data_IF_508013025383
#
_entry.id   IF_508013025383
#
_cell.length_a   1.000
_cell.length_b   1.000
_cell.length_c   1.000
_cell.angle_alpha   90.00
_cell.angle_beta   90.00
_cell.angle_gamma   90.00
#
_symmetry.space_group_name_H-M   'P 1'
#
loop_
_entity.id
_entity.type
_entity.pdbx_description
1 polymer ?
#
# COMPACT_ATOMS: atom_id res chain seq x y z
N UNK A 1 -30.27 32.02 -24.73
CA UNK A 1 -31.92 32.14 -24.17
C UNK A 1 -32.22 32.22 -22.57
N UNK A 2 -33.10 32.97 -22.27
CA UNK A 2 -32.80 33.02 -20.87
C UNK A 2 -33.63 31.64 -19.69
N UNK A 3 -33.48 32.13 -18.79
CA UNK A 3 -33.96 31.00 -17.25
C UNK A 3 -33.79 32.21 -16.65
N UNK A 4 -34.13 33.27 -16.04
CA UNK A 4 -35.40 33.18 -15.41
C UNK A 4 -35.07 33.60 -13.86
N UNK A 5 -34.45 34.88 -13.36
CA UNK A 5 -34.25 34.71 -11.82
C UNK A 5 -36.02 35.20 -10.92
N UNK A 6 -35.98 34.83 -10.41
CA UNK A 6 -37.55 35.37 -9.41
C UNK A 6 -36.70 36.40 -8.58
N UNK A 7 -37.51 37.60 -8.36
CA UNK A 7 -37.01 38.66 -7.60
C UNK A 7 -37.93 38.80 -6.47
N UNK A 8 -37.69 38.95 -5.11
CA UNK A 8 -37.75 39.03 -3.80
C UNK A 8 -37.07 40.32 -3.85
N UNK A 9 -38.48 41.63 -3.33
CA UNK A 9 -37.46 42.46 -3.31
C UNK A 9 -37.31 42.82 -1.89
N UNK A 10 -36.24 43.40 -1.99
CA UNK A 10 -35.96 44.56 -0.46
C UNK A 10 -34.34 45.24 -0.36
N UNK A 11 -34.91 46.58 -0.34
CA UNK A 11 -33.44 47.40 0.10
C UNK A 11 -32.11 47.04 -0.76
N UNK A 12 -32.08 47.71 -1.89
CA UNK A 12 -30.63 48.90 -2.59
C UNK A 12 -29.25 48.27 -2.39
N UNK A 13 -28.90 47.16 -2.01
CA UNK A 13 -27.96 46.52 -2.31
C UNK A 13 -27.92 45.54 -3.00
N UNK A 14 -27.60 45.18 -4.35
CA UNK A 14 -27.24 43.89 -5.12
C UNK A 14 -26.21 43.55 -4.51
N UNK A 15 -25.91 42.93 -3.51
CA UNK A 15 -23.97 42.18 -3.31
C UNK A 15 -24.60 40.97 -3.86
N UNK A 16 -23.52 40.97 -5.21
CA UNK A 16 -23.65 39.91 -6.06
C UNK A 16 -22.97 38.67 -4.79
N UNK A 17 -23.76 37.98 -4.47
CA UNK A 17 -23.86 36.35 -4.39
C UNK A 17 -23.02 35.62 -5.15
N UNK A 18 -21.76 35.63 -5.38
CA UNK A 18 -21.24 34.56 -6.31
C UNK A 18 -21.62 33.16 -5.64
N UNK A 19 -22.74 32.56 -6.58
CA UNK A 19 -22.38 30.98 -6.56
C UNK A 19 -21.54 30.69 -6.55
N UNK A 20 -20.75 30.10 -5.72
CA UNK A 20 -19.58 29.54 -5.59
C UNK A 20 -19.40 28.30 -6.32
N UNK A 21 -18.42 28.57 -7.60
CA UNK A 21 -18.56 27.64 -8.94
C UNK A 21 -18.79 26.32 -7.39
N UNK A 22 -19.53 24.88 -8.56
CA UNK A 22 -19.43 24.32 -8.47
C UNK A 22 -17.99 23.16 -8.44
N UNK A 23 -17.28 22.63 -6.74
CA UNK A 23 -16.09 22.37 -7.32
C UNK A 23 -15.85 21.08 -8.70
N UNK A 24 -14.60 21.36 -9.11
CA UNK A 24 -14.30 20.57 -10.31
C UNK A 24 -14.32 18.87 -10.22
N UNK A 25 -14.33 18.00 -11.17
CA UNK A 25 -13.94 16.58 -10.85
C UNK A 25 -12.81 16.48 -10.12
N UNK A 26 -11.93 17.10 -10.36
CA UNK A 26 -10.02 17.40 -9.67
C UNK A 26 -10.44 17.51 -8.38
N UNK A 27 -11.06 18.61 -8.22
CA UNK A 27 -11.25 19.08 -7.09
C UNK A 27 -11.95 18.22 -5.94
N UNK A 28 -13.02 17.36 -6.65
CA UNK A 28 -13.52 16.26 -5.34
C UNK A 28 -12.72 14.98 -5.36
N UNK A 29 -12.10 14.40 -6.39
CA UNK A 29 -11.12 13.75 -6.67
C UNK A 29 -9.84 14.07 -5.55
N UNK A 30 -9.31 15.39 -5.54
CA UNK A 30 -8.33 15.64 -4.37
C UNK A 30 -8.97 15.26 -3.26
N UNK A 31 -9.99 15.88 -2.39
CA UNK A 31 -10.76 15.50 -1.65
C UNK A 31 -10.83 14.50 -0.70
N UNK A 32 -11.09 13.85 -1.60
CA UNK A 32 -11.29 12.12 -1.41
C UNK A 32 -10.58 11.51 -1.38
N UNK A 33 -9.32 11.78 -1.99
CA UNK A 33 -8.01 11.11 -1.86
C UNK A 33 -7.82 11.61 -0.21
N UNK A 34 -7.15 13.17 -0.20
CA UNK A 34 -6.68 13.33 0.82
C UNK A 34 -7.66 13.42 2.05
N UNK A 35 -9.31 12.86 2.41
CA UNK A 35 -9.88 12.60 3.60
C UNK A 35 -9.49 10.81 3.86
N UNK A 36 -9.42 10.25 2.71
CA UNK A 36 -9.07 8.83 2.53
C UNK A 36 -7.54 8.50 3.58
N UNK A 37 -6.37 9.52 2.90
CA UNK A 37 -5.39 9.70 3.68
C UNK A 37 -5.35 10.04 5.62
N UNK A 38 -5.92 11.23 5.09
CA UNK A 38 -6.59 11.22 6.96
C UNK A 38 -6.83 10.26 7.82
N UNK A 39 -8.22 9.62 6.86
CA UNK A 39 -8.69 8.36 8.27
C UNK A 39 -7.34 6.97 8.39
N UNK A 40 -6.49 6.91 7.08
CA UNK A 40 -5.37 5.82 7.47
C UNK A 40 -4.94 6.41 8.35
N UNK A 41 -4.11 7.45 8.15
CA UNK A 41 -3.02 7.69 8.91
C UNK A 41 -3.59 8.53 10.60
N UNK A 42 -4.91 8.53 10.99
CA UNK A 42 -5.55 8.69 12.11
C UNK A 42 -5.90 7.23 12.70
N UNK A 43 -6.06 6.36 11.98
CA UNK A 43 -6.04 4.58 12.64
C UNK A 43 -4.77 4.13 12.76
N UNK A 44 -3.98 4.93 12.16
CA UNK A 44 -2.67 4.23 12.27
C UNK A 44 -2.32 5.13 13.73
N UNK A 45 -2.25 6.64 13.95
CA UNK A 45 -1.61 7.13 15.04
C UNK A 45 -3.02 6.55 16.36
N UNK A 46 -4.18 5.80 16.49
CA UNK A 46 -4.73 5.43 17.27
C UNK A 46 -4.22 4.47 17.83
N UNK A 47 -4.15 3.32 17.27
CA UNK A 47 -3.41 1.95 17.26
C UNK A 47 -2.38 2.29 17.95
N UNK A 48 -1.16 3.12 17.59
CA UNK A 48 0.28 3.09 18.00
C UNK A 48 -0.21 3.69 19.41
N UNK A 49 -0.80 4.76 19.41
CA UNK A 49 -0.89 5.62 20.76
C UNK A 49 -1.86 4.68 21.99
N UNK A 50 -2.65 3.55 21.43
CA UNK A 50 -3.18 2.75 22.25
C UNK A 50 -2.06 1.77 23.15
N UNK A 51 -0.80 1.09 22.04
CA UNK A 51 -0.15 0.39 22.37
C UNK A 51 0.96 1.11 23.33
N UNK A 52 1.17 2.36 23.19
CA UNK A 52 2.44 3.64 23.79
C UNK A 52 1.39 3.84 25.25
N UNK A 53 0.30 3.76 25.22
CA UNK A 53 -0.37 4.52 26.62
C UNK A 53 0.00 3.40 27.70
N UNK A 54 0.99 2.06 28.13
CA UNK A 54 0.99 1.03 28.82
C UNK A 54 -0.16 0.11 29.38
N UNK A 55 -0.60 -0.36 27.90
CA UNK A 55 -1.22 -1.61 28.08
C UNK A 55 -0.83 -2.82 29.05
N UNK A 56 -1.82 -3.71 29.50
CA UNK A 56 -0.99 -4.96 29.68
C UNK A 56 -0.45 -5.44 28.57
N UNK A 57 0.65 -6.63 29.06
CA UNK A 57 1.31 -7.36 27.92
C UNK A 57 0.19 -8.32 26.62
N UNK A 58 -1.27 -8.92 27.43
CA UNK A 58 -1.99 -9.44 26.19
C UNK A 58 -2.44 -8.01 25.35
N UNK A 59 -3.14 -7.03 26.03
CA UNK A 59 -3.64 -5.76 25.24
C UNK A 59 -2.53 -5.35 23.94
N UNK A 60 -1.72 -5.27 24.71
CA UNK A 60 -0.46 -4.69 23.92
C UNK A 60 -0.11 -5.43 22.60
N UNK A 61 0.24 -6.92 22.84
CA UNK A 61 -0.61 -7.96 21.92
C UNK A 61 -1.24 -8.23 20.73
N UNK A 62 -2.65 -7.99 21.53
CA UNK A 62 -3.72 -7.41 20.83
C UNK A 62 -3.49 -6.18 20.14
N UNK A 63 -2.79 -5.42 20.39
CA UNK A 63 -2.84 -3.98 19.48
C UNK A 63 -1.77 -3.90 18.48
N UNK A 64 -0.69 -4.60 18.36
CA UNK A 64 0.55 -5.04 17.83
C UNK A 64 0.07 -5.83 16.93
N UNK A 65 -1.06 -6.86 16.97
CA UNK A 65 -1.56 -7.66 16.08
C UNK A 65 -2.40 -7.15 15.14
N UNK A 66 -3.04 -6.34 15.47
CA UNK A 66 -4.45 -5.06 14.84
C UNK A 66 -3.17 -3.81 13.94
N UNK A 67 -2.40 -3.67 14.39
CA UNK A 67 -1.40 -2.60 13.85
C UNK A 67 -0.60 -3.35 12.49
N UNK A 68 0.05 -4.49 12.86
CA UNK A 68 0.63 -4.79 11.73
C UNK A 68 -0.26 -5.54 10.32
N UNK A 69 -1.46 -5.57 10.75
CA UNK A 69 -2.64 -6.19 10.04
C UNK A 69 -2.65 -4.77 9.37
N UNK A 70 -3.27 -3.75 9.81
CA UNK A 70 -3.97 -2.52 9.17
C UNK A 70 -2.05 -2.45 8.27
N UNK A 71 -1.34 -2.34 8.67
CA UNK A 71 0.28 -1.73 7.68
C UNK A 71 0.05 -3.04 6.44
N UNK A 72 -0.11 -3.84 6.56
CA UNK A 72 -0.39 -4.95 5.53
C UNK A 72 -1.47 -5.31 4.73
N UNK A 73 -2.64 -5.29 4.91
CA UNK A 73 -3.58 -5.56 4.46
C UNK A 73 -4.56 -4.10 3.59
N UNK A 74 -3.65 -2.70 4.22
CA UNK A 74 -4.56 -1.35 4.06
C UNK A 74 -3.43 -0.64 3.56
N UNK A 75 -2.27 -0.22 4.61
CA UNK A 75 -1.11 0.83 4.01
C UNK A 75 0.00 0.23 3.03
N UNK A 76 0.25 -1.08 2.69
CA UNK A 76 1.12 -1.62 1.83
C UNK A 76 0.64 -1.67 0.48
N UNK A 77 -0.60 -2.43 -0.07
CA UNK A 77 -1.31 -2.25 -0.56
C UNK A 77 -1.32 -0.97 -1.60
N UNK A 78 -1.86 -0.28 -0.98
CA UNK A 78 -2.36 1.48 -0.85
C UNK A 78 -0.78 2.16 -1.42
N UNK A 79 0.10 1.81 -0.74
CA UNK A 79 1.24 2.56 -1.47
C UNK A 79 1.80 1.56 -2.66
N UNK A 80 1.30 0.52 -3.19
CA UNK A 80 1.54 0.12 -4.14
C UNK A 80 0.90 0.29 -5.24
N UNK A 81 -0.50 0.69 -4.79
CA UNK A 81 -1.55 1.12 -6.05
C UNK A 81 -0.78 2.10 -6.64
N UNK A 82 -0.48 3.06 -5.65
CA UNK A 82 0.18 4.70 -6.27
C UNK A 82 1.53 4.70 -6.55
N UNK A 83 2.22 3.44 -6.31
CA UNK A 83 3.28 3.55 -7.13
C UNK A 83 2.98 3.23 -8.70
N UNK A 84 2.24 1.71 -9.06
CA UNK A 84 1.29 1.77 -10.26
C UNK A 84 0.45 2.46 -11.12
N UNK A 85 0.23 3.44 -10.15
CA UNK A 85 -1.08 4.43 -10.93
C UNK A 85 -0.35 5.86 -10.70
N UNK A 86 -0.70 6.52 -9.59
CA UNK A 86 -0.31 8.33 -9.28
C UNK A 86 1.18 7.89 -9.84
N UNK A 87 2.14 7.51 -9.63
CA UNK A 87 3.19 7.56 -9.77
C UNK A 87 3.97 7.92 -11.44
N UNK A 88 3.31 6.83 -11.72
CA UNK A 88 3.58 6.44 -13.07
C UNK A 88 3.28 7.65 -14.13
N UNK A 89 2.42 8.59 -13.41
CA UNK A 89 1.43 9.71 -14.36
C UNK A 89 2.75 10.70 -13.68
N UNK A 90 2.63 10.89 -12.45
CA UNK A 90 3.88 11.92 -11.93
C UNK A 90 4.71 12.11 -13.16
N UNK A 91 5.69 10.62 -12.74
CA UNK A 91 6.90 10.82 -13.57
C UNK A 91 6.86 11.44 -15.35
N UNK A 92 5.46 11.31 -16.17
CA UNK A 92 5.23 11.88 -16.87
C UNK A 92 4.91 13.22 -17.05
N UNK A 93 4.89 13.87 -15.69
CA UNK A 93 4.41 15.23 -15.72
C UNK A 93 5.47 15.95 -14.88
N UNK A 94 7.18 15.52 -15.17
CA UNK A 94 7.99 16.05 -14.84
C UNK A 94 8.22 16.18 -13.22
N UNK A 95 8.03 15.16 -12.10
CA UNK A 95 8.14 14.97 -11.01
C UNK A 95 8.70 13.60 -10.84
N UNK A 96 9.88 13.46 -12.02
CA UNK A 96 10.59 11.64 -11.24
C UNK A 96 11.23 12.33 -10.40
N UNK A 97 12.00 13.11 -9.77
CA UNK A 97 12.38 13.36 -8.37
C UNK A 97 12.28 13.48 -7.49
N UNK A 98 10.72 13.87 -7.23
CA UNK A 98 9.32 13.62 -5.99
C UNK A 98 9.20 12.19 -5.88
N UNK A 99 8.75 11.80 -6.86
CA UNK A 99 8.35 10.33 -7.10
C UNK A 99 9.44 9.75 -6.88
N UNK A 100 11.14 9.97 -6.69
CA UNK A 100 11.75 8.80 -6.02
C UNK A 100 12.16 8.98 -5.06
N UNK A 101 11.62 10.26 -4.30
CA UNK A 101 11.74 10.85 -2.63
C UNK A 101 10.81 9.95 -1.84
N UNK A 102 9.37 9.55 -2.83
CA UNK A 102 8.07 8.88 -2.29
C UNK A 102 8.61 7.41 -2.16
N UNK A 103 9.21 6.66 -3.23
CA UNK A 103 9.56 5.57 -3.07
C UNK A 103 10.75 4.91 -2.24
N UNK A 104 11.22 5.71 -2.33
CA UNK A 104 12.58 5.44 -1.13
C UNK A 104 11.95 5.72 0.12
N UNK A 105 11.08 6.86 0.66
CA UNK A 105 9.92 6.20 1.82
C UNK A 105 9.07 5.00 1.98
N UNK A 106 8.23 4.39 0.74
CA UNK A 106 7.84 3.33 1.13
C UNK A 106 8.90 2.56 1.85
N UNK A 107 9.92 2.55 0.66
CA UNK A 107 11.00 1.20 1.23
C UNK A 107 11.54 1.29 2.42
N UNK A 108 11.81 3.12 3.38
CA UNK A 108 12.09 2.61 4.93
C UNK A 108 10.39 2.45 5.00
N UNK A 109 9.72 2.81 4.94
CA UNK A 109 8.33 2.40 5.53
C UNK A 109 8.11 0.97 5.93
N UNK A 110 8.53 -0.20 4.59
CA UNK A 110 8.31 -1.23 4.72
C UNK A 110 9.48 -1.64 5.38
N UNK A 111 10.84 -1.42 5.67
CA UNK A 111 11.57 -2.16 6.54
C UNK A 111 11.17 -1.98 7.85
N UNK A 112 11.04 -0.68 8.56
CA UNK A 112 10.35 -0.21 9.86
C UNK A 112 9.13 -1.39 10.03
N UNK A 113 8.55 -2.02 8.94
CA UNK A 113 6.91 -2.67 9.59
C UNK A 113 7.69 -4.05 9.55
N UNK A 114 8.59 -4.54 9.10
CA UNK A 114 9.42 -5.84 9.33
C UNK A 114 10.26 -5.64 10.78
N UNK A 115 11.00 -4.59 10.46
CA UNK A 115 11.61 -4.27 12.15
C UNK A 115 10.73 -4.63 13.35
N UNK A 116 9.22 -4.06 13.57
CA UNK A 116 8.29 -3.60 14.03
C UNK A 116 7.77 -5.13 14.43
N UNK A 117 7.79 -6.04 13.74
CA UNK A 117 7.03 -7.43 13.77
C UNK A 117 8.37 -8.24 14.79
N UNK A 118 9.57 -7.88 14.17
CA UNK A 118 10.52 -8.86 15.58
C UNK A 118 10.77 -8.08 16.98
N UNK A 119 9.89 -7.18 17.13
CA UNK A 119 10.15 -6.58 18.01
C UNK A 119 9.22 -7.01 19.15
N UNK A 120 8.89 -6.42 20.62
CA UNK A 120 7.91 -6.66 21.61
C UNK A 120 7.89 -4.87 22.55
N UNK A 121 6.95 -5.53 23.29
CA UNK A 121 6.39 -4.33 24.50
C UNK A 121 7.15 -2.73 23.83
N UNK A 122 7.65 -2.29 24.99
CA UNK A 122 8.23 -0.24 24.89
C UNK A 122 8.38 -0.50 23.52
N UNK A 123 9.83 -1.05 23.07
CA UNK A 123 10.42 -1.08 21.88
C UNK A 123 9.68 -1.05 20.38
N UNK A 124 8.27 -1.89 20.55
CA UNK A 124 7.43 -2.29 19.24
C UNK A 124 6.48 -0.80 19.55
N UNK A 125 6.04 -0.40 20.52
CA UNK A 125 5.20 0.40 20.47
C UNK A 125 5.76 1.93 20.48
N UNK A 126 7.11 2.15 20.45
CA UNK A 126 7.83 3.36 20.39
C UNK A 126 8.21 3.19 18.19
N UNK A 127 8.32 1.89 18.16
CA UNK A 127 8.47 1.64 16.78
C UNK A 127 7.14 2.19 15.75
N UNK A 128 5.83 1.92 16.07
CA UNK A 128 4.52 2.07 15.85
C UNK A 128 4.45 3.61 15.71
N UNK A 129 4.98 4.09 16.96
CA UNK A 129 4.57 5.56 16.31
C UNK A 129 5.70 6.62 15.78
N UNK A 130 6.80 5.64 15.42
CA UNK A 130 7.67 6.23 14.42
C UNK A 130 6.98 5.84 12.81
N UNK A 131 6.49 4.77 12.81
CA UNK A 131 5.64 4.40 11.50
C UNK A 131 4.53 5.14 11.01
N UNK A 132 3.72 5.69 12.21
CA UNK A 132 2.58 6.80 12.09
C UNK A 132 2.90 7.74 11.70
N UNK A 133 3.82 8.70 12.13
CA UNK A 133 4.00 9.77 12.15
C UNK A 133 4.94 10.15 10.27
N UNK A 134 5.60 8.99 10.05
CA UNK A 134 6.75 8.49 8.80
C UNK A 134 5.28 8.77 7.81
N UNK A 135 3.77 7.58 7.49
CA UNK A 135 3.07 7.52 6.98
C UNK A 135 2.24 9.19 7.04
N UNK A 136 1.76 9.79 8.26
CA UNK A 136 1.63 10.85 8.09
C UNK A 136 2.06 11.96 7.06
N UNK A 137 3.38 12.77 7.44
CA UNK A 137 3.77 13.06 6.56
C UNK A 137 4.34 13.01 4.81
N UNK A 138 3.85 11.44 4.71
CA UNK A 138 4.39 10.84 3.48
C UNK A 138 3.17 11.56 2.93
N UNK A 139 1.82 11.08 3.11
CA UNK A 139 0.49 11.37 2.83
C UNK A 139 0.36 12.77 2.52
N UNK A 140 1.06 13.67 3.49
CA UNK A 140 0.88 15.37 3.20
C UNK A 140 1.65 15.50 1.93
N UNK A 141 2.76 14.55 1.91
CA UNK A 141 3.74 15.47 0.77
C UNK A 141 3.25 15.03 -0.41
N UNK A 142 2.01 13.63 -0.17
CA UNK A 142 1.40 13.52 -1.82
C UNK A 142 0.68 14.38 -2.35
N UNK A 143 -0.73 14.83 -1.23
CA UNK A 143 -1.36 15.63 -1.03
C UNK A 143 -1.07 17.22 -1.80
N UNK A 144 -0.01 17.35 -1.40
CA UNK A 144 0.49 18.54 -1.93
C UNK A 144 1.01 18.96 -3.35
N UNK A 145 2.22 17.66 -3.06
CA UNK A 145 3.38 17.82 -4.13
C UNK A 145 2.80 17.37 -5.17
N UNK A 146 2.26 15.74 -5.23
CA UNK A 146 1.97 14.90 -6.63
C UNK A 146 0.67 15.18 -7.04
N UNK A 147 -0.90 14.52 -6.09
CA UNK A 147 -1.87 14.68 -6.55
C UNK A 147 -2.27 16.02 -7.46
N UNK A 148 -2.13 16.95 -6.79
CA UNK A 148 -2.84 18.31 -8.02
C UNK A 148 -2.28 18.51 -9.28
N UNK A 149 -0.74 17.84 -9.20
CA UNK A 149 -0.08 18.36 -10.67
C UNK A 149 -0.73 17.34 -11.40
N UNK A 150 -1.05 16.12 -10.82
CA UNK A 150 -1.57 14.71 -11.56
C UNK A 150 -2.95 14.62 -12.25
N UNK A 151 -3.47 15.40 -11.07
CA UNK A 151 -5.13 15.75 -11.66
C UNK A 151 -5.24 16.63 -12.05
N UNK A 152 -4.55 17.99 -12.26
CA UNK A 152 -4.69 19.23 -13.20
C UNK A 152 -3.68 18.44 -14.81
N UNK A 153 -3.21 17.59 -14.61
CA UNK A 153 -2.48 17.19 -16.05
C UNK A 153 -3.60 16.48 -16.90
N UNK A 154 -4.71 16.34 -16.77
CA UNK A 154 -5.87 15.88 -17.33
C UNK A 154 -7.12 16.57 -17.82
N UNK A 155 -7.68 16.43 -18.63
CA UNK A 155 -9.09 17.03 -18.75
C UNK A 155 -10.03 16.16 -17.90
N UNK A 156 -10.90 17.16 -17.20
CA UNK A 156 -11.49 17.28 -15.91
C UNK A 156 -12.59 15.88 -16.08
N UNK A 157 -12.87 15.94 -17.26
CA UNK A 157 -14.23 14.19 -17.53
C UNK A 157 -13.06 12.87 -17.31
N UNK A 158 -11.82 13.08 -17.60
CA UNK A 158 -10.81 11.76 -17.28
C UNK A 158 -10.45 11.68 -15.79
N UNK A 159 -10.53 12.56 -15.09
CA UNK A 159 -9.98 12.50 -13.85
C UNK A 159 -10.56 10.97 -12.94
N UNK A 160 -11.79 11.70 -12.80
CA UNK A 160 -12.42 9.47 -12.23
C UNK A 160 -11.61 8.69 -12.80
N UNK A 161 -11.37 8.23 -14.25
CA UNK A 161 -10.41 7.02 -14.22
C UNK A 161 -9.39 7.14 -13.63
N UNK A 162 -8.72 7.98 -12.82
CA UNK A 162 -7.24 8.23 -11.94
C UNK A 162 -7.92 6.98 -10.30
N UNK A 163 -9.11 8.04 -10.13
CA UNK A 163 -9.34 7.14 -8.91
C UNK A 163 -10.15 5.77 -8.51
N UNK A 164 -10.47 5.48 -10.14
CA UNK A 164 -10.86 3.94 -10.43
C UNK A 164 -9.72 2.74 -10.96
N UNK A 165 -8.33 3.69 -11.29
CA UNK A 165 -7.36 2.85 -11.36
C UNK A 165 -6.72 2.54 -9.52
N UNK A 166 -6.42 4.05 -9.22
CA UNK A 166 -6.09 3.71 -8.11
C UNK A 166 -7.05 2.24 -7.31
N UNK A 167 -8.24 2.34 -7.33
CA UNK A 167 -9.40 1.41 -6.31
C UNK A 167 -8.93 -0.05 -7.32
N UNK A 168 -8.54 -0.42 -8.28
CA UNK A 168 -8.45 -1.71 -8.91
C UNK A 168 -7.15 -1.70 -8.65
N UNK A 169 -6.13 -0.96 -8.56
CA UNK A 169 -4.59 -1.19 -7.92
C UNK A 169 -4.33 -1.62 -6.37
N UNK A 170 -5.21 -0.94 -5.87
CA UNK A 170 -5.51 -1.14 -4.52
C UNK A 170 -6.18 -2.77 -4.30
N UNK A 171 -7.18 -3.01 -4.81
CA UNK A 171 -7.87 -4.06 -4.35
C UNK A 171 -6.97 -5.64 -5.16
N UNK A 172 -6.38 -4.89 -6.01
CA UNK A 172 -5.21 -6.03 -6.48
C UNK A 172 -4.01 -6.38 -6.13
N UNK A 173 -3.80 -5.68 -5.71
CA UNK A 173 -2.46 -5.34 -4.35
C UNK A 173 -3.02 -5.97 -3.24
N UNK A 174 -4.02 -5.87 -2.60
CA UNK A 174 -4.98 -6.23 -1.19
C UNK A 174 -5.25 -8.28 -1.65
N UNK A 175 -5.39 -8.24 -2.70
CA UNK A 175 -5.53 -9.78 -3.10
C UNK A 175 -4.46 -10.30 -2.98
N UNK A 176 -3.20 -9.97 -3.59
CA UNK A 176 -1.97 -10.33 -3.42
C UNK A 176 -1.12 -11.17 -1.89
N UNK A 177 -2.17 -10.59 -1.31
CA UNK A 177 -1.58 -10.73 0.16
C UNK A 177 -2.26 -12.03 0.47
N UNK A 178 -3.45 -12.18 -0.26
CA UNK A 178 -4.38 -13.59 0.07
C UNK A 178 -4.16 -14.76 -0.01
N UNK A 179 -3.06 -14.69 -1.48
CA UNK A 179 -2.88 -15.66 -2.33
C UNK A 179 -1.01 -15.61 -2.73
N UNK A 180 0.11 -15.73 -2.24
CA UNK A 180 1.37 -14.51 -2.54
C UNK A 180 1.81 -15.90 -3.83
N UNK A 181 1.66 -15.06 -5.15
CA UNK A 181 2.71 -16.00 -5.77
C UNK A 181 3.33 -14.94 -6.56
N UNK A 182 5.03 -15.54 -6.56
CA UNK A 182 5.71 -15.10 -6.90
C UNK A 182 7.00 -15.56 -8.32
N UNK A 183 6.60 -14.74 -9.44
CA UNK A 183 7.29 -14.98 -10.68
C UNK A 183 8.40 -14.84 -10.65
N UNK A 184 10.02 -16.12 -10.63
CA UNK A 184 11.06 -15.91 -11.15
C UNK A 184 11.88 -15.30 -12.46
N UNK A 185 10.66 -15.50 -13.52
CA UNK A 185 11.30 -15.84 -14.52
C UNK A 185 12.00 -14.55 -15.15
N UNK A 186 11.08 -13.15 -14.39
CA UNK A 186 11.79 -11.89 -14.99
C UNK A 186 12.70 -11.59 -14.04
N UNK A 187 13.11 -12.40 -12.89
CA UNK A 187 14.51 -11.74 -12.00
C UNK A 187 15.75 -12.53 -12.84
N UNK A 188 16.52 -11.61 -12.22
CA UNK A 188 18.02 -12.07 -12.39
C UNK A 188 18.59 -13.36 -11.73
N UNK A 189 19.10 -14.18 -12.04
CA UNK A 189 19.28 -15.59 -11.13
C UNK A 189 19.87 -15.43 -9.66
N UNK A 190 20.59 -14.20 -9.59
CA UNK A 190 21.38 -14.31 -8.72
C UNK A 190 20.52 -13.40 -7.50
N UNK A 191 19.45 -12.61 -7.91
CA UNK A 191 18.25 -12.09 -6.76
C UNK A 191 17.09 -13.74 -6.09
N UNK A 192 16.48 -14.47 -7.03
CA UNK A 192 15.74 -15.48 -7.01
C UNK A 192 15.50 -16.02 -5.71
N UNK A 193 16.67 -16.61 -4.96
CA UNK A 193 16.32 -17.38 -3.96
C UNK A 193 16.53 -15.86 -2.54
N UNK A 194 16.64 -14.94 -2.84
CA UNK A 194 16.56 -14.06 -1.92
C UNK A 194 15.79 -13.57 -1.67
N UNK A 195 14.91 -13.63 -2.40
CA UNK A 195 13.13 -13.19 -3.23
C UNK A 195 12.40 -14.33 -2.30
N UNK A 196 12.85 -15.79 -2.68
CA UNK A 196 12.07 -16.64 -2.29
C UNK A 196 12.08 -16.98 -0.54
N UNK A 197 13.49 -17.04 -0.57
CA UNK A 197 13.75 -17.09 0.91
C UNK A 197 12.69 -15.66 1.89
N UNK A 198 12.70 -14.75 1.93
CA UNK A 198 12.45 -13.36 2.34
C UNK A 198 10.65 -13.60 2.39
N UNK A 199 10.49 -14.23 1.37
CA UNK A 199 8.84 -14.68 0.68
C UNK A 199 8.53 -15.60 2.08
N UNK A 200 8.67 -16.66 2.19
CA UNK A 200 8.47 -17.71 2.82
C UNK A 200 9.04 -18.11 4.09
N UNK A 201 9.57 -16.65 4.99
CA UNK A 201 9.94 -16.20 6.01
C UNK A 201 8.94 -15.45 6.69
N UNK A 202 8.48 -14.80 5.80
CA UNK A 202 7.28 -13.56 6.19
C UNK A 202 6.21 -14.63 6.07
N UNK A 203 5.85 -15.78 5.73
CA UNK A 203 4.89 -16.62 6.00
C UNK A 203 4.21 -17.27 7.54
N UNK A 204 3.35 -16.89 8.10
CA UNK A 204 2.73 -17.28 9.11
C UNK A 204 2.46 -18.54 9.04
N UNK A 205 2.27 -19.49 10.24
CA UNK A 205 2.11 -20.82 10.00
C UNK A 205 0.52 -21.22 9.38
N UNK A 206 0.60 -22.24 8.55
CA UNK A 206 -0.27 -22.24 7.56
C UNK A 206 -0.36 -21.45 6.15
N UNK A 207 0.27 -20.55 6.17
CA UNK A 207 0.18 -19.65 5.19
C UNK A 207 1.33 -20.20 3.69
N UNK A 208 0.87 -19.90 2.95
CA UNK A 208 1.43 -20.50 1.04
C UNK A 208 1.68 -18.79 0.34
N UNK A 209 2.76 -19.61 -0.52
CA UNK A 209 3.53 -19.21 -1.10
C UNK A 209 3.72 -19.79 -2.81
N UNK A 210 3.10 -19.58 -3.68
CA UNK A 210 3.36 -20.09 -5.06
C UNK A 210 4.91 -19.68 -6.06
N UNK A 211 5.43 -20.26 -6.12
CA UNK A 211 6.57 -19.68 -7.09
C UNK A 211 6.46 -20.00 -8.12
N UNK A 212 6.91 -19.15 -9.65
CA UNK A 212 6.64 -19.57 -10.62
C UNK A 212 8.45 -19.77 -11.33
N UNK A 213 8.47 -20.44 -11.60
CA UNK A 213 10.22 -20.82 -12.03
C UNK A 213 10.66 -21.35 -13.72
N UNK A 214 11.55 -20.80 -14.66
CA UNK A 214 11.83 -21.34 -15.71
C UNK A 214 12.54 -22.61 -15.65
N UNK A 215 12.79 -23.09 -14.90
CA UNK A 215 13.53 -24.64 -14.48
C UNK A 215 12.79 -25.24 -13.70
N UNK A 216 12.97 -26.13 -13.29
CA UNK A 216 12.63 -27.16 -12.54
C UNK A 216 13.33 -26.80 -10.64
N UNK A 217 12.20 -26.37 -10.17
CA UNK A 217 12.73 -25.88 -8.25
C UNK A 217 13.43 -26.78 -7.67
N UNK A 218 13.51 -28.08 -8.24
CA UNK A 218 14.19 -29.24 -7.30
C UNK A 218 15.37 -28.88 -6.60
N UNK A 219 15.81 -27.70 -7.18
CA UNK A 219 17.37 -27.34 -6.49
C UNK A 219 17.22 -26.53 -4.59
N UNK A 220 16.39 -25.34 -5.61
CA UNK A 220 15.14 -24.34 -4.83
C UNK A 220 14.32 -25.05 -3.59
N UNK A 221 14.23 -26.56 -3.55
CA UNK A 221 13.60 -26.78 -2.51
C UNK A 221 14.75 -27.94 -1.82
N UNK A 222 15.35 -28.09 -2.06
CA UNK A 222 16.40 -29.09 -0.98
C UNK A 222 17.35 -27.78 -0.39
N UNK A 223 17.23 -26.54 -0.64
CA UNK A 223 18.40 -25.17 -0.01
C UNK A 223 17.10 -24.83 1.04
N UNK A 224 15.70 -25.09 0.86
CA UNK A 224 14.55 -24.99 1.53
C UNK A 224 14.37 -25.70 2.66
N UNK A 225 14.99 -27.06 2.13
CA UNK A 225 14.47 -28.39 3.38
C UNK A 225 15.89 -28.11 4.00
N UNK A 226 17.27 -28.28 3.44
CA UNK A 226 18.51 -27.86 4.28
C UNK A 226 18.36 -26.83 4.96
N UNK A 227 17.49 -25.19 5.19
CA UNK A 227 18.19 -24.68 6.14
C UNK A 227 16.78 -24.47 6.92
N UNK A 228 16.07 -25.12 6.90
CA UNK A 228 14.81 -25.04 7.87
C UNK A 228 14.12 -26.35 7.65
N UNK A 229 14.66 -27.47 8.36
CA UNK A 229 14.19 -28.62 8.03
C UNK A 229 12.82 -28.88 8.69
N UNK A 230 11.80 -29.58 7.56
CA UNK A 230 10.42 -29.83 8.22
C UNK A 230 9.44 -28.56 8.27
N UNK A 231 10.30 -26.97 8.34
CA UNK A 231 9.58 -26.00 8.43
C UNK A 231 8.17 -25.81 7.33
N UNK A 232 8.68 -26.40 6.50
CA UNK A 232 7.80 -26.21 4.69
C UNK A 232 7.73 -27.44 4.36
N UNK A 233 6.75 -27.19 3.79
CA UNK A 233 5.85 -28.29 2.82
C UNK A 233 5.89 -27.60 1.37
N UNK A 234 6.62 -28.66 0.24
CA UNK A 234 6.65 -27.74 -0.88
C UNK A 234 6.09 -28.75 -1.93
N UNK A 235 4.75 -28.45 -3.01
CA UNK A 235 4.65 -29.04 -4.09
C UNK A 235 5.06 -28.88 -5.20
N UNK A 236 5.23 -29.03 -6.03
CA UNK A 236 6.31 -29.30 -7.55
C UNK A 236 4.78 -29.73 -8.49
N UNK A 237 4.97 -28.92 -9.75
CA UNK A 237 4.38 -28.87 -10.41
C UNK A 237 4.86 -28.46 -11.89
N UNK A 238 4.59 -29.50 -12.92
CA UNK A 238 4.97 -28.97 -14.32
C UNK A 238 3.89 -28.49 -15.06
N UNK A 239 3.93 -27.50 -15.91
CA UNK A 239 2.75 -26.71 -16.35
C UNK A 239 3.10 -26.96 -18.25
N UNK A 240 4.30 -26.75 -17.99
CA UNK A 240 4.93 -27.14 -19.80
C UNK A 240 6.03 -27.33 -19.93
N UNK A 241 6.94 -27.11 -21.14
CA UNK A 241 7.86 -27.38 -21.11
C UNK A 241 9.14 -27.11 -20.45
N UNK A 242 8.77 -25.22 -20.12
CA UNK A 242 9.70 -24.58 -19.32
C UNK A 242 9.05 -23.50 -18.53
N UNK A 243 7.35 -24.08 -17.59
CA UNK A 243 7.28 -23.41 -16.82
C UNK A 243 7.03 -24.64 -15.48
N UNK A 244 7.20 -24.18 -14.28
CA UNK A 244 7.05 -24.80 -13.01
C UNK A 244 6.61 -24.42 -12.10
N UNK A 245 5.60 -24.62 -11.29
CA UNK A 245 4.90 -24.27 -10.12
C UNK A 245 5.82 -25.05 -8.56
N UNK A 246 6.02 -24.12 -7.83
CA UNK A 246 6.41 -24.49 -6.79
C UNK A 246 5.63 -23.93 -5.55
N UNK A 247 4.62 -24.45 -4.85
CA UNK A 247 3.55 -23.91 -3.65
C UNK A 247 4.52 -24.33 -2.48
N UNK A 248 4.55 -23.76 -1.78
CA UNK A 248 4.90 -24.23 -0.74
C UNK A 248 4.69 -23.40 0.74
N UNK A 249 4.45 -23.81 1.77
CA UNK A 249 3.25 -23.97 2.83
C UNK A 249 3.93 -23.79 3.92
N UNK A 250 4.30 -23.16 4.97
CA UNK A 250 4.78 -23.18 6.06
C UNK A 250 3.89 -23.91 7.00
N UNK A 251 4.93 -25.02 7.33
CA UNK A 251 3.92 -26.01 8.51
C UNK A 251 4.14 -25.12 9.58
N UNK A 252 2.50 -25.38 10.39
CA UNK A 252 2.29 -24.52 11.81
C UNK A 252 3.05 -25.17 13.15
#
# INVERSE_FOLDING_TARGET
>A
MSGLVENLKSDGAVIPVTLGNKPTEAQRVLGAIEAHHAEMAQRLSVLASSMAKGATPEEHSSLAKEFSSYLRTDILPHARAEETSVYLRAQKVGLAQVVETMLFEHRYLGAKIDEFETLTGSEQAALSLVISEVFSTHAQKENLFILPQVLSSVPDEEVGEILSEIQREFTKAKGDTITSTVDLRPLEPRARHDVVFSKIQSLEGGGAVTVINDHNPKPLFYQIDALWPGAYSCTINQVDERTFTMEIVKVG
#
